data_IF_773596138554
#
_entry.id   IF_773596138554
#
_cell.length_a   1.000
_cell.length_b   1.000
_cell.length_c   1.000
_cell.angle_alpha   90.00
_cell.angle_beta   90.00
_cell.angle_gamma   90.00
#
_symmetry.space_group_name_H-M   'P 1'
#
loop_
_entity.id
_entity.type
_entity.pdbx_description
1 polymer ?
#
# COMPACT_ATOMS: atom_id res chain seq x y z
N UNK A 1 -8.76 -37.67 39.43
CA UNK A 1 -8.25 -37.51 37.98
C UNK A 1 -8.97 -36.03 37.83
N UNK A 2 -8.66 -35.26 38.07
CA UNK A 2 -8.52 -33.80 37.31
C UNK A 2 -8.61 -34.17 35.82
N UNK A 3 -10.13 -33.60 34.88
CA UNK A 3 -9.93 -33.60 33.87
C UNK A 3 -9.27 -31.85 33.64
N UNK A 4 -7.99 -31.90 32.22
CA UNK A 4 -7.99 -30.64 31.95
C UNK A 4 -8.51 -29.62 31.62
N UNK A 5 -8.60 -28.45 32.44
CA UNK A 5 -9.88 -27.22 31.42
C UNK A 5 -9.27 -27.35 30.05
N UNK A 6 -10.02 -27.09 29.28
CA UNK A 6 -9.65 -26.88 27.80
C UNK A 6 -9.49 -25.29 27.82
N UNK A 7 -8.42 -24.87 27.77
CA UNK A 7 -7.89 -23.36 27.69
C UNK A 7 -8.09 -22.83 26.44
N UNK A 8 -9.64 -23.33 25.95
CA UNK A 8 -9.86 -22.82 24.73
C UNK A 8 -10.15 -21.04 24.24
N UNK A 9 -9.23 -20.55 23.84
CA UNK A 9 -9.63 -19.12 23.26
C UNK A 9 -10.75 -18.87 22.79
N UNK A 10 -11.11 -17.61 22.86
CA UNK A 10 -12.33 -16.88 22.98
C UNK A 10 -12.81 -16.76 21.32
N UNK A 11 -13.39 -16.34 21.22
CA UNK A 11 -14.12 -15.79 19.34
C UNK A 11 -13.24 -14.72 19.23
N UNK A 12 -13.22 -13.71 20.55
CA UNK A 12 -12.56 -12.23 20.28
C UNK A 12 -11.00 -12.33 20.45
N UNK A 13 -10.81 -12.99 21.19
CA UNK A 13 -9.42 -13.49 21.25
C UNK A 13 -8.77 -13.80 19.95
N UNK A 14 -9.32 -14.44 19.35
CA UNK A 14 -8.98 -15.14 18.07
C UNK A 14 -9.66 -13.86 16.82
N UNK A 15 -10.21 -13.22 17.02
CA UNK A 15 -10.70 -12.01 16.09
C UNK A 15 -9.36 -10.80 16.08
N UNK A 16 -8.90 -10.38 17.75
CA UNK A 16 -7.58 -9.56 17.93
C UNK A 16 -6.63 -10.32 17.41
N UNK A 17 -6.32 -11.56 17.32
CA UNK A 17 -4.95 -12.04 16.67
C UNK A 17 -5.04 -12.21 15.39
N UNK A 18 -6.01 -12.03 14.66
CA UNK A 18 -6.32 -12.03 13.08
C UNK A 18 -6.03 -10.53 12.68
N UNK A 19 -6.61 -9.90 13.76
CA UNK A 19 -7.06 -8.22 13.16
C UNK A 19 -4.86 -7.51 13.38
N UNK A 20 -4.81 -8.07 14.31
CA UNK A 20 -3.07 -7.68 14.80
C UNK A 20 -2.22 -8.33 13.35
N UNK A 21 -2.25 -9.63 13.09
CA UNK A 21 -2.00 -10.25 12.18
C UNK A 21 -1.79 -9.87 10.41
N UNK A 22 -3.43 -9.37 10.83
CA UNK A 22 -3.58 -8.56 8.93
C UNK A 22 -3.08 -7.13 9.03
N UNK A 23 -2.87 -6.38 10.54
CA UNK A 23 -2.04 -4.90 10.24
C UNK A 23 -0.44 -5.39 10.53
N UNK A 24 -0.14 -6.15 10.91
CA UNK A 24 1.48 -6.31 10.81
C UNK A 24 1.97 -6.74 9.40
N UNK A 25 1.01 -7.49 8.54
CA UNK A 25 1.25 -8.06 7.43
C UNK A 25 1.28 -7.09 6.28
N UNK A 26 0.64 -5.79 6.60
CA UNK A 26 0.05 -4.59 5.71
C UNK A 26 1.05 -3.99 5.16
N UNK A 27 1.90 -3.67 6.96
CA UNK A 27 2.69 -3.13 7.07
C UNK A 27 4.17 -3.40 6.69
N UNK A 28 4.03 -4.66 6.90
CA UNK A 28 5.48 -5.81 6.42
C UNK A 28 5.15 -6.76 5.19
N UNK A 29 4.74 -6.73 4.04
CA UNK A 29 3.87 -7.66 3.18
C UNK A 29 4.93 -8.82 2.75
N UNK A 30 5.86 -7.82 2.48
CA UNK A 30 7.40 -8.85 1.76
C UNK A 30 7.58 -9.56 2.88
N UNK A 31 7.78 -10.06 3.79
CA UNK A 31 7.81 -10.66 5.25
C UNK A 31 6.92 -11.46 5.56
N UNK A 32 5.24 -11.04 5.01
CA UNK A 32 4.25 -11.99 5.58
C UNK A 32 3.38 -12.85 4.40
N UNK A 33 4.62 -12.80 3.07
CA UNK A 33 4.09 -13.18 1.77
C UNK A 33 3.57 -12.62 0.50
N UNK A 34 3.66 -11.54 0.91
CA UNK A 34 3.15 -10.26 -0.35
C UNK A 34 1.57 -10.43 -0.37
N UNK A 35 1.26 -10.23 -1.43
CA UNK A 35 -0.13 -10.20 -1.45
C UNK A 35 -1.07 -11.09 -1.47
N UNK A 36 -0.86 -12.70 -1.43
CA UNK A 36 -1.48 -13.80 -1.51
C UNK A 36 -1.86 -13.58 0.31
N UNK A 37 -0.65 -13.17 1.21
CA UNK A 37 -1.09 -13.29 2.57
C UNK A 37 -1.88 -12.22 2.45
N UNK A 38 -2.08 -11.33 2.32
CA UNK A 38 -2.72 -10.12 2.87
C UNK A 38 -4.05 -10.66 2.62
N UNK A 39 -4.89 -11.37 1.40
CA UNK A 39 -6.12 -11.78 1.23
C UNK A 39 -6.53 -12.22 1.88
N UNK A 40 -5.27 -13.37 2.64
CA UNK A 40 -6.06 -14.55 3.41
C UNK A 40 -5.95 -14.08 4.37
N UNK A 41 -5.03 -12.63 4.94
CA UNK A 41 -5.79 -12.87 6.31
C UNK A 41 -7.13 -11.34 6.24
N UNK A 42 -7.42 -11.01 5.25
CA UNK A 42 -8.36 -9.96 4.75
C UNK A 42 -9.79 -11.33 4.86
N UNK A 43 -9.24 -12.36 4.19
CA UNK A 43 -10.73 -13.42 4.26
C UNK A 43 -10.59 -13.67 5.58
N UNK A 44 -9.66 -14.28 6.68
CA UNK A 44 -10.01 -15.16 7.93
C UNK A 44 -10.54 -13.57 9.06
N UNK A 45 -10.07 -11.98 8.59
CA UNK A 45 -11.03 -11.43 9.22
C UNK A 45 -12.30 -11.40 8.88
N UNK A 46 -12.61 -10.85 7.67
CA UNK A 46 -14.09 -11.29 7.36
C UNK A 46 -14.79 -12.21 7.86
N UNK A 47 -14.35 -13.23 7.63
CA UNK A 47 -14.90 -14.66 8.47
C UNK A 47 -15.22 -14.14 9.65
N UNK A 48 -14.16 -13.96 10.70
CA UNK A 48 -14.25 -13.42 12.03
C UNK A 48 -15.17 -12.50 12.47
N UNK A 49 -15.92 -11.56 11.64
CA UNK A 49 -16.79 -10.19 11.81
C UNK A 49 -17.58 -10.66 10.87
N UNK A 50 -18.01 -11.91 10.42
CA UNK A 50 -19.07 -12.49 9.62
C UNK A 50 -19.86 -11.22 8.67
N UNK A 51 -18.35 -11.05 7.86
CA UNK A 51 -18.74 -10.08 6.65
C UNK A 51 -17.88 -10.56 5.01
N UNK A 52 -17.76 -11.80 5.14
CA UNK A 52 -17.74 -12.52 4.18
C UNK A 52 -18.31 -12.12 2.45
N UNK A 53 -19.11 -11.89 2.47
CA UNK A 53 -19.89 -10.99 1.60
C UNK A 53 -19.74 -9.99 1.39
N UNK A 54 -18.99 -8.81 1.99
CA UNK A 54 -19.04 -7.45 1.83
C UNK A 54 -17.20 -7.57 1.05
N UNK A 55 -16.38 -8.54 1.68
CA UNK A 55 -14.83 -8.72 1.35
C UNK A 55 -15.13 -9.63 -0.19
N UNK A 56 -16.50 -10.31 -0.52
CA UNK A 56 -16.01 -10.96 -1.81
C UNK A 56 -16.52 -9.53 -2.66
N UNK A 57 -17.60 -8.69 -2.28
CA UNK A 57 -18.08 -7.74 -3.33
C UNK A 57 -16.93 -6.73 -3.70
N UNK A 58 -15.92 -6.23 -2.62
CA UNK A 58 -14.64 -5.63 -2.42
C UNK A 58 -13.72 -6.14 -3.04
N UNK A 59 -13.34 -7.75 -3.35
CA UNK A 59 -12.29 -8.23 -4.16
C UNK A 59 -13.24 -8.11 -5.76
N UNK A 60 -14.33 -8.21 -6.05
CA UNK A 60 -15.03 -7.96 -7.14
C UNK A 60 -15.05 -6.75 -7.49
N UNK A 61 -15.01 -5.68 -7.02
CA UNK A 61 -14.75 -4.06 -7.39
C UNK A 61 -13.57 -3.92 -7.50
N UNK A 62 -12.95 -4.18 -6.87
CA UNK A 62 -10.89 -4.47 -6.89
C UNK A 62 -10.28 -4.93 -8.32
N UNK A 63 -11.26 -6.23 -9.15
CA UNK A 63 -10.85 -6.86 -10.22
C UNK A 63 -11.11 -6.27 -10.97
N UNK A 64 -12.61 -5.69 -10.85
CA UNK A 64 -13.11 -4.55 -12.05
C UNK A 64 -12.10 -3.12 -12.40
N UNK A 65 -11.32 -2.81 -11.21
CA UNK A 65 -10.62 -1.32 -11.13
C UNK A 65 -9.52 -1.91 -11.95
N UNK A 66 -8.96 -3.24 -11.77
CA UNK A 66 -7.58 -3.19 -12.08
C UNK A 66 -7.62 -3.89 -13.60
N UNK A 67 -8.37 -4.43 -13.75
CA UNK A 67 -8.74 -4.86 -15.27
C UNK A 67 -7.41 -6.03 -15.68
N UNK A 68 -6.92 -6.33 -14.87
CA UNK A 68 -5.36 -6.95 -15.12
C UNK A 68 -6.06 -8.51 -14.15
N UNK A 69 -5.47 -9.69 -15.43
CA UNK A 69 -5.69 -10.66 -14.76
C UNK A 69 -4.36 -11.40 -13.62
N UNK A 70 -3.51 -10.63 -13.57
CA UNK A 70 -2.25 -10.64 -12.63
C UNK A 70 -2.55 -10.21 -11.27
N UNK A 71 -3.80 -9.68 -10.73
CA UNK A 71 -4.03 -8.57 -9.91
C UNK A 71 -3.42 -7.30 -9.36
N UNK A 72 -3.29 -6.93 -8.19
CA UNK A 72 -2.68 -5.44 -7.59
C UNK A 72 -0.87 -5.43 -7.88
N UNK A 73 -0.52 -6.62 -7.75
CA UNK A 73 0.77 -6.53 -7.95
C UNK A 73 1.37 -6.23 -9.34
N UNK A 74 0.08 -7.38 -9.82
CA UNK A 74 0.75 -6.71 -11.86
C UNK A 74 0.32 -5.57 -12.31
N UNK A 75 -0.84 -4.74 -11.72
CA UNK A 75 -1.17 -3.40 -11.92
C UNK A 75 0.10 -2.93 -12.10
N UNK A 76 0.61 -2.66 -10.13
CA UNK A 76 2.30 -1.72 -10.32
C UNK A 76 2.87 -2.97 -11.16
N UNK A 77 3.37 -3.63 -11.65
CA UNK A 77 4.44 -4.11 -12.07
C UNK A 77 4.02 -3.64 -13.93
N UNK A 78 3.38 -3.39 -14.45
CA UNK A 78 2.64 -2.85 -15.45
C UNK A 78 2.89 -1.38 -15.45
N UNK A 79 2.74 -0.83 -14.01
CA UNK A 79 3.07 1.00 -13.88
C UNK A 79 4.40 1.25 -14.16
N UNK A 80 5.37 0.59 -13.09
CA UNK A 80 6.50 0.62 -13.29
C UNK A 80 7.78 -0.10 -13.26
N UNK A 81 6.94 -1.48 -14.18
CA UNK A 81 8.44 -2.52 -14.35
C UNK A 81 8.73 -3.11 -13.11
N UNK A 82 8.43 -2.88 -12.48
CA UNK A 82 8.69 -3.10 -11.23
C UNK A 82 7.83 -3.13 -9.78
N UNK A 83 7.85 -3.89 -8.77
CA UNK A 83 7.01 -4.00 -7.92
C UNK A 83 7.63 -4.30 -6.80
N UNK A 84 6.82 -2.89 -5.51
CA UNK A 84 7.03 -2.52 -4.10
C UNK A 84 5.73 -2.97 -3.41
N UNK A 85 5.60 -4.00 -2.45
CA UNK A 85 4.66 -4.55 -1.98
C UNK A 85 3.99 -3.97 -1.37
N UNK A 86 5.22 -2.54 -0.54
CA UNK A 86 4.17 -1.94 0.47
C UNK A 86 2.78 -0.64 -0.73
N UNK A 87 3.32 -0.64 -1.70
CA UNK A 87 2.18 -0.41 -2.50
C UNK A 87 1.06 -1.22 -2.79
N UNK A 88 1.26 -2.47 -3.20
CA UNK A 88 0.48 -3.29 -3.23
C UNK A 88 -0.44 -3.43 -2.18
N UNK A 89 0.61 -3.28 -0.86
CA UNK A 89 -0.34 -3.84 0.46
C UNK A 89 -1.39 -1.92 0.78
N UNK A 90 -0.74 -0.85 -0.11
CA UNK A 90 -2.05 0.37 0.45
C UNK A 90 -3.29 -0.17 -0.43
N UNK A 91 -3.23 -0.64 -1.67
CA UNK A 91 -4.29 -1.10 -1.85
C UNK A 91 -5.56 -1.87 -1.28
N UNK A 92 -4.61 -2.39 -0.34
CA UNK A 92 -5.46 -3.84 0.03
C UNK A 92 -5.88 -2.91 1.97
N UNK A 93 -4.68 -2.17 2.53
CA UNK A 93 -5.28 -1.47 3.93
C UNK A 93 -6.83 -0.49 3.39
N UNK A 94 -6.71 -0.18 2.01
CA UNK A 94 -7.99 1.12 1.64
C UNK A 94 -9.05 0.56 1.83
N UNK A 95 -9.33 -1.11 1.27
CA UNK A 95 -10.44 -2.05 1.99
C UNK A 95 -10.31 -2.41 3.45
N UNK A 96 -9.58 -2.14 4.25
CA UNK A 96 -8.85 -2.98 5.80
C UNK A 96 -9.56 -1.50 6.19
N UNK A 97 -9.30 -0.25 5.66
CA UNK A 97 -9.69 1.02 6.05
C UNK A 97 -11.55 1.38 6.18
N UNK A 98 -11.92 0.92 5.22
CA UNK A 98 -13.45 0.91 5.04
C UNK A 98 -14.16 0.08 5.56
N UNK A 99 -13.74 -1.00 6.11
CA UNK A 99 -14.46 -2.12 7.02
C UNK A 99 -14.16 -2.11 8.46
N UNK A 100 -13.53 -1.30 9.09
CA UNK A 100 -12.40 -0.39 9.99
C UNK A 100 -12.02 -1.88 10.57
N UNK A 101 -10.79 -2.40 9.88
CA UNK A 101 -9.72 -3.59 10.21
C UNK A 101 -8.53 -2.76 9.82
N UNK A 102 -8.47 -1.42 9.56
CA UNK A 102 -6.73 -1.27 9.61
C UNK A 102 -6.75 -0.33 10.82
N UNK A 103 -5.47 -0.43 11.55
CA UNK A 103 -5.19 0.59 12.78
C UNK A 103 -3.92 1.54 12.30
N UNK A 104 -4.62 2.46 12.89
CA UNK A 104 -3.73 3.88 12.24
C UNK A 104 -2.87 4.39 13.29
N UNK A 105 -1.50 4.65 12.78
CA UNK A 105 -0.62 5.17 13.72
C UNK A 105 -0.64 6.47 13.90
N UNK A 106 -1.17 7.06 13.23
CA UNK A 106 -1.67 9.08 13.05
C UNK A 106 -3.28 8.69 12.46
N UNK A 107 -4.13 9.76 12.99
CA UNK A 107 -5.09 9.96 11.84
C UNK A 107 -5.56 11.54 12.02
N UNK A 108 -5.42 11.75 10.29
CA UNK A 108 -5.60 13.38 10.34
C UNK A 108 -7.08 13.87 10.85
N UNK A 109 -6.84 15.12 10.74
CA UNK A 109 -8.10 16.18 10.94
C UNK A 109 -8.84 15.98 9.59
N UNK A 110 -10.05 16.56 9.50
CA UNK A 110 -10.44 16.86 7.68
C UNK A 110 -9.79 17.49 7.41
N UNK A 111 -9.63 19.33 8.39
CA UNK A 111 -9.19 19.91 7.46
C UNK A 111 -7.21 19.34 7.34
N UNK A 112 -6.52 18.92 7.83
CA UNK A 112 -4.86 18.20 7.19
C UNK A 112 -5.39 16.98 6.42
N UNK A 113 -6.70 16.69 6.14
CA UNK A 113 -7.10 15.80 4.95
C UNK A 113 -6.63 16.16 3.71
N UNK A 114 -8.00 17.50 3.67
CA UNK A 114 -8.30 18.20 2.68
C UNK A 114 -7.10 18.68 2.09
N UNK A 115 -6.57 19.47 2.81
CA UNK A 115 -4.91 19.94 2.60
C UNK A 115 -3.84 19.27 1.93
N UNK A 116 -3.85 18.12 1.85
CA UNK A 116 -2.89 16.99 1.89
C UNK A 116 -3.21 17.12 0.04
N UNK A 117 -5.01 16.36 0.13
CA UNK A 117 -5.63 16.43 -1.10
C UNK A 117 -5.66 17.44 -2.53
N UNK A 118 -5.55 18.28 -1.91
CA UNK A 118 -5.58 19.57 -2.71
C UNK A 118 -3.90 20.00 -3.21
N UNK A 119 -3.35 19.83 -2.04
CA UNK A 119 -1.59 20.40 -2.43
C UNK A 119 -0.86 19.64 -3.23
N UNK A 120 -1.59 18.03 -2.75
CA UNK A 120 -0.45 16.62 -3.58
C UNK A 120 -0.36 17.16 -5.09
N UNK A 121 -1.38 17.43 -5.83
CA UNK A 121 -1.33 17.57 -7.35
C UNK A 121 -0.59 18.59 -7.71
N UNK A 122 -0.50 19.60 -7.07
CA UNK A 122 0.39 20.70 -7.91
C UNK A 122 2.18 20.37 -7.39
N UNK A 123 2.12 19.77 -5.75
CA UNK A 123 3.39 19.16 -5.23
C UNK A 123 3.69 18.57 -6.28
N UNK A 124 3.23 17.48 -7.10
CA UNK A 124 3.89 16.54 -7.50
C UNK A 124 4.52 16.50 -8.80
N UNK A 125 4.24 17.87 -9.13
CA UNK A 125 5.17 18.67 -10.37
C UNK A 125 6.49 18.82 -10.46
N UNK A 126 7.31 18.03 -9.11
CA UNK A 126 8.73 18.37 -8.38
C UNK A 126 9.27 16.77 -8.22
N UNK A 127 9.81 16.31 -8.28
CA UNK A 127 10.73 15.49 -7.62
C UNK A 127 11.05 15.61 -6.06
N UNK A 128 10.15 14.99 -5.52
CA UNK A 128 10.48 15.03 -4.14
C UNK A 128 11.18 13.61 -3.32
N UNK A 129 11.60 13.99 -1.83
CA UNK A 129 12.35 12.94 -1.79
C UNK A 129 11.07 12.34 -0.21
N UNK A 130 11.62 11.19 0.34
CA UNK A 130 11.01 10.46 1.59
C UNK A 130 11.11 11.64 2.95
N UNK A 131 11.84 12.26 2.82
CA UNK A 131 11.86 13.88 3.90
C UNK A 131 11.13 14.74 3.49
N UNK A 132 11.12 15.52 2.66
CA UNK A 132 10.08 16.03 1.91
C UNK A 132 8.66 15.88 2.14
N UNK A 133 8.30 14.40 1.75
CA UNK A 133 6.96 14.71 2.22
C UNK A 133 6.87 14.37 3.79
N UNK A 134 7.63 13.54 4.78
CA UNK A 134 7.33 14.12 5.99
C UNK A 134 7.32 15.21 6.38
N UNK A 135 8.41 16.01 5.86
CA UNK A 135 8.19 17.59 6.43
C UNK A 135 7.26 18.12 6.39
N UNK A 136 6.53 18.11 4.45
CA UNK A 136 5.00 18.99 4.45
C UNK A 136 4.09 18.38 5.20
N UNK A 137 3.94 16.82 5.26
CA UNK A 137 2.86 16.21 5.80
C UNK A 137 2.64 15.70 6.99
N UNK A 138 4.03 15.68 7.91
CA UNK A 138 3.87 15.17 8.91
C UNK A 138 4.07 13.41 9.01
N UNK A 139 4.06 13.11 10.18
CA UNK A 139 3.93 11.42 10.18
C UNK A 139 3.05 10.63 9.43
N UNK A 140 2.91 9.79 8.43
CA UNK A 140 2.10 8.69 8.32
C UNK A 140 0.82 8.59 8.95
N UNK A 141 -0.72 8.23 8.53
CA UNK A 141 -1.46 7.71 9.21
C UNK A 141 -0.95 5.92 8.95
N UNK A 142 -0.27 5.53 8.03
CA UNK A 142 0.00 3.89 7.99
C UNK A 142 1.26 4.19 7.23
N UNK A 143 2.37 3.45 7.40
CA UNK A 143 3.80 3.07 6.82
C UNK A 143 3.39 1.59 6.39
N UNK A 144 3.58 1.48 5.00
CA UNK A 144 3.72 0.41 3.95
C UNK A 144 5.22 -0.05 3.84
N UNK A 145 6.08 -0.47 4.11
CA UNK A 145 7.25 -1.37 3.83
C UNK A 145 8.42 -1.47 5.17
N UNK A 146 9.12 -1.78 4.77
CA UNK A 146 10.48 -1.80 6.19
C UNK A 146 10.78 -0.43 6.63
N UNK A 147 11.60 -0.24 7.72
CA UNK A 147 11.47 1.02 8.73
C UNK A 147 13.18 1.47 8.04
N UNK A 148 13.80 0.69 7.50
CA UNK A 148 15.30 1.11 6.92
C UNK A 148 14.75 1.91 5.63
N UNK A 149 15.30 2.99 6.37
CA UNK A 149 15.16 4.79 5.34
C UNK A 149 15.49 4.26 4.07
N UNK A 150 16.21 3.84 3.16
CA UNK A 150 17.16 3.94 2.22
C UNK A 150 15.99 2.75 1.29
N UNK A 151 15.03 2.29 1.72
CA UNK A 151 14.22 1.39 0.85
C UNK A 151 12.97 1.71 0.35
N UNK A 152 12.51 1.35 -1.10
CA UNK A 152 11.16 1.95 -1.16
C UNK A 152 9.80 1.52 -0.13
N UNK A 153 8.86 3.03 0.15
CA UNK A 153 8.01 2.81 0.82
C UNK A 153 6.48 3.17 0.11
N UNK A 154 5.78 3.43 1.16
CA UNK A 154 3.87 3.50 0.48
C UNK A 154 3.85 4.50 1.86
N UNK A 155 3.64 5.40 2.47
CA UNK A 155 2.71 6.30 3.04
C UNK A 155 1.82 7.00 2.57
N UNK A 156 0.81 6.32 4.09
CA UNK A 156 -0.73 6.70 3.55
C UNK A 156 -1.16 7.56 4.65
N UNK A 157 -2.36 8.43 4.24
CA UNK A 157 -2.96 10.15 5.18
C UNK A 157 -3.98 9.57 5.02
N UNK A 158 -4.45 9.03 6.35
CA UNK A 158 -5.82 9.44 5.96
C UNK A 158 -6.80 9.66 7.26
N UNK A 159 -8.18 9.78 7.39
CA UNK A 159 -8.75 10.43 8.59
C UNK A 159 -9.59 9.27 9.67
N UNK A 160 -10.36 8.75 10.70
CA UNK A 160 -11.00 7.91 10.81
C UNK A 160 -12.25 7.31 10.49
N UNK A 161 -12.76 8.20 9.29
CA UNK A 161 -13.72 8.30 8.50
C UNK A 161 -13.54 7.04 7.69
N UNK A 162 -14.67 5.94 7.45
CA UNK A 162 -14.24 5.01 6.61
C UNK A 162 -14.44 5.13 5.48
N UNK A 163 -15.04 6.45 5.01
CA UNK A 163 -15.72 6.94 3.65
C UNK A 163 -13.87 7.54 2.92
N UNK A 164 -13.29 8.17 4.24
CA UNK A 164 -11.99 8.80 3.38
C UNK A 164 -10.85 7.95 2.80
N UNK A 165 -10.81 8.39 1.73
CA UNK A 165 -9.68 7.30 0.66
C UNK A 165 -8.50 7.08 1.49
N UNK A 166 -7.69 6.10 1.25
CA UNK A 166 -5.92 6.56 1.33
C UNK A 166 -5.80 6.95 0.25
N UNK A 167 -4.96 8.40 1.14
CA UNK A 167 -3.77 9.08 0.25
C UNK A 167 -2.17 8.73 0.43
N UNK A 168 -1.97 7.91 -0.88
CA UNK A 168 -1.06 7.50 -0.80
C UNK A 168 0.34 8.16 -1.39
N UNK A 169 1.39 8.49 -0.94
CA UNK A 169 2.69 8.81 -1.69
C UNK A 169 4.04 7.28 -1.77
N UNK A 170 4.08 7.02 -3.26
CA UNK A 170 4.61 5.56 -3.37
C UNK A 170 5.92 6.26 -3.95
N UNK A 171 6.74 5.92 -2.64
CA UNK A 171 8.70 6.17 -2.68
C UNK A 171 9.18 5.27 -3.31
N UNK A 172 10.04 5.33 -3.67
CA UNK A 172 11.25 4.51 -4.46
C UNK A 172 12.55 4.82 -4.43
N UNK A 173 13.20 3.73 -4.07
CA UNK A 173 14.67 3.68 -4.28
C UNK A 173 15.36 2.47 -4.90
N UNK A 174 16.04 2.85 -6.16
CA UNK A 174 16.50 1.45 -7.03
C UNK A 174 18.39 1.29 -5.97
N UNK A 175 18.40 -0.51 -5.91
CA UNK A 175 19.66 -0.49 -5.45
C UNK A 175 20.53 -1.09 -7.32
N UNK A 176 21.68 -0.45 -6.93
CA UNK A 176 23.14 -0.59 -7.93
C UNK A 176 23.37 -1.90 -7.82
N UNK A 177 23.43 -2.83 -8.48
CA UNK A 177 24.04 -3.86 -9.13
C UNK A 177 25.51 -3.75 -8.59
N UNK A 178 26.34 -4.11 -7.14
CA UNK A 178 27.37 -3.92 -6.85
C UNK A 178 28.04 -5.40 -6.87
N UNK A 179 29.29 -5.54 -7.39
CA UNK A 179 30.24 -6.88 -7.00
C UNK A 179 30.67 -6.29 -5.66
N UNK A 180 30.44 -5.90 -4.80
CA UNK A 180 30.52 -5.91 -3.42
C UNK A 180 29.09 -6.16 -2.15
N UNK A 181 29.06 -6.88 -1.57
CA UNK A 181 28.19 -7.65 -0.68
C UNK A 181 26.56 -6.10 -0.46
N UNK A 182 28.01 -5.14 -0.29
CA UNK A 182 27.32 -3.87 0.24
C UNK A 182 26.48 -3.15 -1.23
N UNK A 183 25.27 -3.54 -1.29
CA UNK A 183 23.94 -2.99 -2.42
C UNK A 183 24.19 -1.51 -2.11
N UNK A 184 24.58 -0.48 -2.86
CA UNK A 184 24.66 0.81 -2.83
C UNK A 184 23.24 1.18 -3.14
N UNK A 185 22.27 1.95 -2.83
CA UNK A 185 21.27 2.87 -3.32
C UNK A 185 21.36 3.58 -4.35
N UNK A 186 20.68 4.00 -5.33
CA UNK A 186 20.91 4.86 -6.57
C UNK A 186 20.89 6.21 -5.67
N UNK A 187 19.24 6.65 -4.43
CA UNK A 187 19.70 7.80 -4.06
C UNK A 187 19.69 7.60 -2.61
N UNK A 188 20.25 8.50 -1.97
CA UNK A 188 20.46 8.83 -0.39
C UNK A 188 18.87 8.36 0.14
N UNK A 189 18.05 8.59 0.07
CA UNK A 189 16.80 8.57 0.44
C UNK A 189 16.01 8.11 -0.85
N UNK A 190 14.75 7.42 -0.47
CA UNK A 190 13.48 6.89 -1.46
C UNK A 190 13.17 8.09 -2.38
N UNK A 191 13.18 8.40 -3.61
CA UNK A 191 12.15 9.38 -3.83
C UNK A 191 10.67 9.16 -4.71
N UNK A 192 9.89 10.03 -4.51
CA UNK A 192 8.64 9.69 -5.07
C UNK A 192 8.22 9.74 -6.25
N UNK A 193 8.22 8.63 -6.95
CA UNK A 193 7.39 8.60 -7.88
C UNK A 193 6.16 8.98 -8.44
N UNK A 194 4.99 8.52 -7.32
CA UNK A 194 4.10 8.74 -7.60
C UNK A 194 2.70 9.00 -5.96
N UNK A 195 1.70 10.34 -6.37
CA UNK A 195 0.89 10.28 -5.32
C UNK A 195 -0.11 9.47 -5.79
N UNK A 196 -1.23 8.34 -4.89
CA UNK A 196 -2.29 8.18 -5.74
C UNK A 196 -3.54 8.41 -4.65
N UNK A 197 -4.55 8.92 -5.27
CA UNK A 197 -6.13 9.32 -4.37
C UNK A 197 -7.19 8.71 -4.87
N UNK A 198 -7.44 7.66 -4.95
CA UNK A 198 -8.66 6.93 -5.03
C UNK A 198 -8.73 7.10 -6.88
N UNK A 199 -9.78 6.90 -7.49
CA UNK A 199 -9.94 6.65 -8.92
C UNK A 199 -11.15 5.56 -9.49
N UNK A 200 -11.68 6.00 -10.43
CA UNK A 200 -13.05 5.42 -11.31
C UNK A 200 -11.94 3.80 -11.78
N UNK A 201 -10.99 3.77 -12.21
CA UNK A 201 -10.09 2.88 -12.62
C UNK A 201 -9.10 2.90 -11.62
N UNK A 202 -8.15 1.78 -11.42
CA UNK A 202 -6.51 1.80 -10.56
C UNK A 202 -5.62 3.11 -11.06
N UNK A 203 -5.59 2.96 -12.56
CA UNK A 203 -4.79 4.22 -12.93
C UNK A 203 -5.21 5.64 -13.09
N UNK A 204 -6.75 6.21 -12.98
CA UNK A 204 -7.03 7.07 -13.29
C UNK A 204 -6.65 7.85 -11.79
N UNK A 205 -6.59 6.83 -10.61
CA UNK A 205 -5.85 7.24 -9.03
C UNK A 205 -4.44 8.37 -8.96
N UNK A 206 -3.62 8.02 -10.09
CA UNK A 206 -2.01 8.60 -10.04
C UNK A 206 -1.65 9.76 -10.52
N UNK A 207 -1.18 10.80 -9.44
CA UNK A 207 -0.44 11.83 -10.14
C UNK A 207 0.76 11.53 -10.30
N UNK A 208 1.69 11.40 -11.17
CA UNK A 208 2.96 10.99 -11.06
C UNK A 208 3.85 12.54 -11.20
N UNK A 209 5.45 12.24 -10.68
CA UNK A 209 6.25 12.83 -10.63
C UNK A 209 7.01 13.13 -11.78
N UNK A 210 7.93 13.98 -11.64
CA UNK A 210 9.01 13.95 -13.22
C UNK A 210 9.88 12.08 -13.29
N UNK A 211 10.42 12.05 -11.97
CA UNK A 211 11.23 10.76 -12.50
C UNK A 211 9.82 9.47 -12.08
N UNK A 212 8.66 9.72 -11.75
CA UNK A 212 7.81 8.71 -11.71
C UNK A 212 6.94 8.58 -12.74
N UNK A 213 7.21 9.94 -13.88
CA UNK A 213 6.57 9.92 -15.19
C UNK A 213 7.60 9.00 -16.20
N UNK A 214 8.79 8.76 -16.10
CA UNK A 214 9.98 8.56 -16.99
C UNK A 214 10.34 7.18 -16.69
N UNK A 215 9.94 6.43 -15.37
CA UNK A 215 9.45 5.41 -15.35
C UNK A 215 8.71 4.40 -15.76
N UNK A 216 7.58 5.10 -16.12
CA UNK A 216 5.98 4.93 -16.16
C UNK A 216 6.48 4.79 -17.84
N UNK A 217 6.97 5.21 -18.62
CA UNK A 217 6.99 5.42 -19.90
C UNK A 217 8.46 4.31 -20.78
N UNK A 218 9.44 4.04 -19.45
CA UNK A 218 10.43 3.03 -19.99
C UNK A 218 9.64 1.85 -19.38
N UNK A 219 8.76 1.37 -18.94
CA UNK A 219 7.87 -0.25 -18.45
C UNK A 219 6.74 0.09 -19.80
N UNK A 220 6.43 1.08 -20.13
CA UNK A 220 5.66 0.91 -20.84
C UNK A 220 6.63 0.52 -22.47
N UNK A 221 7.85 0.91 -22.57
CA UNK A 221 8.81 0.52 -23.61
C UNK A 221 8.98 -0.86 -23.43
N UNK A 222 8.97 -1.74 -22.58
CA UNK A 222 9.55 -2.92 -22.64
C UNK A 222 8.80 -3.77 -22.72
N UNK A 223 7.19 -4.17 -22.48
CA UNK A 223 6.01 -4.58 -22.79
C UNK A 223 5.62 -4.44 -24.03
N UNK A 224 5.84 -3.71 -25.19
CA UNK A 224 6.02 -3.60 -26.56
C UNK A 224 7.10 -3.46 -27.23
N UNK A 225 8.02 -4.42 -27.20
CA UNK A 225 9.09 -4.62 -28.65
C UNK A 225 7.94 -4.93 -29.43
N UNK A 226 8.49 -4.34 -30.64
CA UNK A 226 8.00 -3.59 -31.71
C UNK A 226 8.14 -5.26 -32.79
N UNK A 227 7.24 -5.72 -32.93
CA UNK A 227 7.21 -7.17 -33.83
C UNK A 227 8.21 -6.80 -35.11
N UNK A 228 9.16 -7.24 -35.35
CA UNK A 228 10.02 -7.09 -36.74
C UNK A 228 9.76 -8.89 -37.61
#
# INVERSE_FOLDING_TARGET
MTAPTSDGRTAQEVREYLLASLNAALRRPGMYGGETALRIYLDAVAFADAAEQVWQEELKDLQTKVVLSTGVRGAFQELWGDTHEGSVASVYAEIAHRQGWLILDRTLTSSEYDEIRHASETWCREDRSLSDVVTAFGPPSVLFGGTNPNYPKTLAYTTDRRDDILLCFHLWNSSTPSPSPSSSCVHAEPILWAFRAGGTLFMDGFTFTPEGTARHLLSRGRTHPEGS
#
